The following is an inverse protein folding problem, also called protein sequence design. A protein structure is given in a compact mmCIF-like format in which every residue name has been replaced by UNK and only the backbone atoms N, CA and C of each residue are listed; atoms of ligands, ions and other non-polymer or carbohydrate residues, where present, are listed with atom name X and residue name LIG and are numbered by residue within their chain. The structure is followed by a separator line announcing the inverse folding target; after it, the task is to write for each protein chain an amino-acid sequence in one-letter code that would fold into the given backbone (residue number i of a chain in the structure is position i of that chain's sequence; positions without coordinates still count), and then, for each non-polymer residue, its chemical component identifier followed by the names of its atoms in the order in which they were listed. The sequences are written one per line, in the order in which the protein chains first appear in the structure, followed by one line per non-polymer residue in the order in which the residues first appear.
data_IF_626370427057
#
_entry.id   IF_626370427057
#
_cell.length_a   1.000
_cell.length_b   1.000
_cell.length_c   1.000
_cell.angle_alpha   90.00
_cell.angle_beta   90.00
_cell.angle_gamma   90.00
#
_symmetry.space_group_name_H-M   'P 1'
#
loop_
_entity.id
_entity.type
_entity.pdbx_description
1 polymer ?
#
# COMPACT_ATOMS: atom_id res chain seq x y z
N UNK A 1 16.81 -26.01 -8.35
CA UNK A 1 15.81 -25.41 -8.26
C UNK A 1 15.09 -25.32 -6.60
N UNK A 2 16.58 -24.96 -5.65
CA UNK A 2 15.94 -24.53 -4.41
C UNK A 2 16.96 -23.39 -3.65
N UNK A 3 17.15 -22.37 -4.62
CA UNK A 3 17.53 -21.31 -4.25
C UNK A 3 17.06 -19.90 -4.44
N UNK A 4 15.82 -20.28 -5.02
CA UNK A 4 14.96 -19.58 -4.34
C UNK A 4 13.83 -19.02 -3.51
N UNK A 5 13.74 -19.43 -2.53
CA UNK A 5 13.07 -19.19 -1.33
C UNK A 5 13.70 -18.58 -0.01
N UNK A 6 14.74 -17.90 0.00
CA UNK A 6 15.10 -17.39 1.26
C UNK A 6 15.89 -15.87 0.43
N UNK A 7 15.34 -15.40 -0.58
CA UNK A 7 15.51 -13.81 -0.52
C UNK A 7 14.82 -13.14 0.67
N UNK A 8 15.88 -12.26 1.40
CA UNK A 8 14.94 -11.67 2.65
C UNK A 8 14.12 -10.52 2.02
N UNK A 9 13.06 -10.25 2.88
CA UNK A 9 12.10 -9.30 1.99
C UNK A 9 12.84 -8.08 0.66
N UNK A 10 12.63 -7.46 -0.38
CA UNK A 10 13.36 -6.89 -0.93
C UNK A 10 12.46 -5.26 -0.57
N UNK A 11 13.59 -4.37 0.06
CA UNK A 11 13.14 -2.80 0.31
C UNK A 11 12.31 -2.23 -0.98
N UNK A 12 12.81 -2.64 -2.26
CA UNK A 12 12.40 -2.04 -3.14
C UNK A 12 11.90 -3.35 -4.12
N UNK A 13 10.98 -3.03 -5.35
CA UNK A 13 10.25 -3.93 -6.17
C UNK A 13 9.77 -3.47 -6.88
N UNK A 14 10.30 -3.61 -8.85
CA UNK A 14 9.99 -2.94 -9.83
C UNK A 14 9.15 -4.28 -10.49
N UNK A 15 7.99 -2.89 -10.84
CA UNK A 15 7.03 -3.30 -11.89
C UNK A 15 6.94 -2.96 -13.43
N UNK A 16 7.20 -3.70 -14.23
CA UNK A 16 7.12 -3.74 -15.62
C UNK A 16 5.82 -3.43 -16.08
N UNK A 17 4.78 -2.08 -15.95
CA UNK A 17 3.20 -1.76 -16.03
C UNK A 17 3.06 -2.34 -17.49
N UNK A 18 4.36 -1.84 -18.36
CA UNK A 18 4.00 -2.23 -19.94
C UNK A 18 2.84 -3.53 -20.43
N UNK A 19 2.87 -4.32 -19.76
CA UNK A 19 2.63 -5.74 -19.40
C UNK A 19 1.26 -5.92 -18.61
N UNK A 20 0.71 -4.79 -18.22
CA UNK A 20 -0.90 -4.58 -18.16
C UNK A 20 -1.89 -3.85 -19.26
N UNK A 21 -2.98 -3.99 -19.20
CA UNK A 21 -3.89 -3.53 -19.93
C UNK A 21 -3.49 -2.12 -19.28
N UNK A 22 -4.63 -1.78 -18.12
CA UNK A 22 -4.83 -1.36 -17.03
C UNK A 22 -3.87 -1.01 -15.97
N UNK A 23 -3.61 -0.36 -15.31
CA UNK A 23 -3.24 0.16 -14.23
C UNK A 23 -3.49 0.79 -13.29
N UNK A 24 -3.92 0.43 -11.73
CA UNK A 24 -4.14 1.24 -11.17
C UNK A 24 -3.79 1.48 -9.85
N UNK A 25 -3.50 2.71 -8.88
CA UNK A 25 -3.35 2.52 -7.43
C UNK A 25 -4.59 2.91 -6.36
N UNK A 26 -4.63 2.32 -4.97
CA UNK A 26 -5.68 2.42 -4.37
C UNK A 26 -5.24 2.83 -3.29
N UNK A 27 -5.74 3.93 -2.26
CA UNK A 27 -5.52 4.14 -1.03
C UNK A 27 -5.78 3.48 -0.05
N UNK A 28 -5.25 3.45 1.16
CA UNK A 28 -5.79 2.54 2.43
C UNK A 28 -6.70 1.93 2.60
N UNK A 29 -7.14 0.74 2.51
CA UNK A 29 -8.22 0.19 2.51
C UNK A 29 -8.87 -0.17 3.87
N UNK A 30 -8.15 -0.24 5.19
CA UNK A 30 -8.07 -0.59 6.20
C UNK A 30 -9.41 -1.74 6.36
N UNK A 31 -9.44 -2.77 5.99
CA UNK A 31 -10.47 -3.66 6.06
C UNK A 31 -12.03 -3.44 5.03
N UNK A 32 -11.99 -2.52 4.13
CA UNK A 32 -13.00 -1.95 3.35
C UNK A 32 -13.18 -2.90 1.82
N UNK A 33 -13.12 -4.03 2.00
CA UNK A 33 -13.25 -5.32 0.87
C UNK A 33 -13.44 -5.22 0.08
N UNK A 34 -15.23 -4.63 0.22
CA UNK A 34 -16.49 -4.68 0.11
C UNK A 34 -16.40 -3.66 -0.82
N UNK A 35 -16.08 -2.19 -0.31
CA UNK A 35 -16.06 -0.87 -1.27
C UNK A 35 -14.79 -1.39 -2.21
N UNK A 36 -14.07 -1.65 -1.79
CA UNK A 36 -12.99 -2.03 -3.21
C UNK A 36 -13.43 -2.97 -4.23
N UNK A 37 -14.19 -3.79 -3.92
CA UNK A 37 -14.77 -4.65 -5.21
C UNK A 37 -16.03 -3.84 -5.83
N UNK A 38 -16.89 -2.55 -5.11
CA UNK A 38 -17.89 -1.99 -5.59
C UNK A 38 -16.80 -0.98 -6.22
N UNK A 39 -15.75 -0.28 -6.15
CA UNK A 39 -15.05 0.89 -7.25
C UNK A 39 -14.33 -0.15 -8.52
N UNK A 40 -13.67 -1.21 -8.43
CA UNK A 40 -13.43 -1.85 -8.91
C UNK A 40 -13.90 -2.34 -10.41
N UNK A 41 -15.66 -2.93 -9.82
CA UNK A 41 -16.27 -3.26 -10.73
C UNK A 41 -16.80 -1.92 -11.35
N UNK A 42 -17.05 -0.84 -10.57
CA UNK A 42 -17.59 0.51 -11.43
C UNK A 42 -16.52 1.24 -12.68
N UNK A 43 -14.90 0.71 -12.62
CA UNK A 43 -14.24 0.67 -13.61
C UNK A 43 -13.99 -0.09 -14.58
N UNK A 44 -14.62 -0.94 -14.38
CA UNK A 44 -14.61 -2.35 -15.32
C UNK A 44 -13.57 -3.06 -15.40
N UNK A 45 -12.68 -3.01 -14.16
CA UNK A 45 -11.37 -3.83 -13.78
C UNK A 45 -11.74 -5.45 -14.81
N UNK A 46 -10.51 -5.90 -14.65
CA UNK A 46 -10.08 -6.76 -15.58
C UNK A 46 -9.14 -7.69 -14.84
N UNK A 47 -9.34 -8.67 -14.01
CA UNK A 47 -8.17 -9.35 -13.08
C UNK A 47 -7.29 -9.82 -14.16
N UNK A 48 -7.74 -10.20 -15.15
CA UNK A 48 -7.08 -11.11 -15.81
C UNK A 48 -6.20 -10.17 -17.03
N UNK A 49 -6.45 -8.97 -16.95
CA UNK A 49 -5.79 -8.21 -18.03
C UNK A 49 -4.82 -6.59 -17.24
N UNK A 50 -5.55 -6.21 -16.17
CA UNK A 50 -5.02 -5.17 -15.17
C UNK A 50 -4.54 -5.71 -13.97
N UNK A 51 -3.76 -4.36 -13.54
CA UNK A 51 -2.87 -4.33 -12.05
C UNK A 51 -3.57 -3.51 -11.46
N UNK A 52 -4.02 -3.96 -10.22
CA UNK A 52 -4.19 -2.97 -8.84
C UNK A 52 -2.81 -3.19 -7.95
N UNK A 53 -2.58 -1.69 -7.55
CA UNK A 53 -1.54 -1.22 -6.46
C UNK A 53 -1.93 -1.16 -5.63
N UNK A 54 -1.97 -1.25 -4.13
CA UNK A 54 -2.77 -0.89 -2.79
C UNK A 54 -1.01 0.05 -2.41
N UNK A 55 -1.59 1.25 -1.29
CA UNK A 55 -0.42 2.06 -0.69
C UNK A 55 -0.42 1.16 0.77
N UNK A 56 -0.69 -0.21 0.94
CA UNK A 56 -0.68 -0.76 2.16
C UNK A 56 -1.69 -0.51 2.89
N UNK A 57 -1.47 -0.98 4.33
CA UNK A 57 -3.15 -0.49 5.29
C UNK A 57 -4.01 -1.49 4.87
N UNK A 58 -4.09 -2.57 4.46
CA UNK A 58 -4.68 -3.10 4.13
C UNK A 58 -6.19 -3.38 5.69
N UNK A 59 -5.25 -3.76 6.94
CA UNK A 59 -6.06 -4.21 7.77
C UNK A 59 -6.52 -2.86 8.69
N UNK A 60 -6.75 -3.43 9.77
CA UNK A 60 -7.31 -2.83 11.03
C UNK A 60 -8.71 -1.67 10.72
N UNK A 61 -8.99 -1.51 11.70
CA UNK A 61 -10.33 -0.30 11.79
C UNK A 61 -11.14 -1.01 10.94
N UNK A 62 -11.34 -1.61 9.72
CA UNK A 62 -12.61 -1.93 9.05
C UNK A 62 -12.96 -3.31 9.44
N UNK A 63 -13.94 -4.35 8.86
CA UNK A 63 -14.57 -5.12 9.28
C UNK A 63 -13.75 -6.67 8.14
N UNK A 64 -13.54 -6.03 7.08
CA UNK A 64 -13.92 -7.27 6.37
C UNK A 64 -11.52 -7.31 5.67
N UNK A 65 -10.95 -7.67 7.21
CA UNK A 65 -9.48 -7.47 7.34
C UNK A 65 -8.71 -8.64 6.75
N UNK A 66 -9.42 -10.21 6.78
CA UNK A 66 -8.83 -10.83 6.23
C UNK A 66 -9.52 -11.29 4.38
N UNK A 67 -10.36 -10.93 4.19
CA UNK A 67 -10.62 -10.47 2.90
C UNK A 67 -9.39 -9.64 2.05
N UNK A 68 -9.78 -8.64 2.90
CA UNK A 68 -8.31 -7.35 2.42
C UNK A 68 -6.98 -8.28 2.21
N UNK A 69 -6.39 -8.96 3.45
CA UNK A 69 -5.19 -10.04 3.44
C UNK A 69 -5.16 -10.79 2.23
N UNK A 70 -6.20 -11.46 2.01
CA UNK A 70 -6.57 -12.72 0.88
C UNK A 70 -6.48 -11.88 -0.22
N UNK A 71 -6.10 -10.48 -0.93
CA UNK A 71 -6.04 -10.17 -2.01
C UNK A 71 -4.11 -10.23 -2.53
N UNK A 72 -3.46 -10.09 -1.61
CA UNK A 72 -1.95 -10.76 -1.40
C UNK A 72 -2.27 -11.98 -2.21
N UNK A 73 -2.69 -13.11 -2.45
CA UNK A 73 -2.75 -13.99 -2.98
C UNK A 73 -3.16 -13.68 -4.91
N UNK A 74 -3.71 -12.93 -5.02
CA UNK A 74 -4.19 -12.76 -6.13
C UNK A 74 -3.10 -11.61 -7.40
N UNK A 75 -2.97 -12.47 -8.34
CA UNK A 75 -2.27 -11.90 -9.10
C UNK A 75 -1.92 -10.70 -9.80
N UNK A 76 -3.33 -10.19 -9.80
CA UNK A 76 -3.81 -8.59 -10.25
C UNK A 76 -3.55 -7.80 -9.47
N UNK A 77 -3.12 -8.21 -7.86
CA UNK A 77 -3.05 -7.32 -6.78
C UNK A 77 -1.66 -7.15 -6.05
N UNK A 78 -0.99 -6.04 -6.17
CA UNK A 78 0.15 -5.78 -5.46
C UNK A 78 -0.28 -4.96 -4.29
N UNK A 79 1.03 -4.87 -3.41
CA UNK A 79 0.80 -3.80 -1.88
C UNK A 79 2.28 -3.30 -1.60
N UNK A 80 2.57 -2.30 -0.98
CA UNK A 80 3.35 -1.72 -0.39
C UNK A 80 2.98 -2.43 1.08
N UNK A 81 4.03 -2.23 2.03
CA UNK A 81 4.04 -2.88 3.91
C UNK A 81 3.26 -1.26 3.75
N UNK A 82 2.16 -1.00 4.54
CA UNK A 82 1.77 -0.11 5.58
C UNK A 82 2.31 0.13 7.19
N UNK A 83 2.09 1.04 7.86
CA UNK A 83 2.13 0.56 8.77
C UNK A 83 1.32 0.18 10.01
N UNK A 84 -0.07 -0.29 9.87
CA UNK A 84 -0.61 -1.68 10.39
C UNK A 84 -0.49 -2.94 9.67
N UNK A 85 -0.04 -3.06 8.85
CA UNK A 85 1.19 -4.33 8.21
C UNK A 85 2.41 -4.37 9.27
N UNK A 86 3.08 -3.65 9.27
CA UNK A 86 4.08 -3.39 10.07
C UNK A 86 4.03 -3.75 11.74
N UNK A 87 3.08 -2.93 12.34
CA UNK A 87 2.22 -3.13 13.94
C UNK A 87 1.92 -4.56 14.23
N UNK A 88 1.03 -5.53 12.81
CA UNK A 88 0.97 -6.62 13.31
C UNK A 88 2.11 -7.75 13.09
N UNK A 89 3.15 -7.59 11.76
CA UNK A 89 4.17 -7.85 12.18
C UNK A 89 5.34 -8.10 13.56
N UNK A 90 5.24 -6.63 13.95
CA UNK A 90 6.06 -6.50 15.18
C UNK A 90 5.00 -7.30 16.29
N UNK A 91 3.95 -7.40 16.50
CA UNK A 91 3.07 -7.66 17.68
C UNK A 91 3.13 -9.49 17.78
N UNK A 92 3.28 -9.72 16.59
CA UNK A 92 3.39 -11.66 15.98
C UNK A 92 4.46 -12.41 16.43
N UNK A 93 5.81 -10.85 16.68
CA UNK A 93 7.16 -11.62 16.58
C UNK A 93 7.30 -12.51 17.96
N UNK A 94 8.57 -13.47 18.22
CA UNK A 94 8.30 -14.10 19.44
C UNK A 94 8.16 -13.50 20.51
N UNK A 95 9.27 -11.94 20.34
CA UNK A 95 9.20 -10.91 21.32
C UNK A 95 8.35 -10.24 21.89
N UNK A 96 7.58 -10.01 20.54
CA UNK A 96 6.36 -8.85 20.36
C UNK A 96 5.55 -8.97 21.53
N UNK A 97 5.09 -7.20 21.57
CA UNK A 97 3.81 -6.91 22.62
C UNK A 97 2.94 -6.14 21.85
N UNK A 98 1.84 -7.47 21.75
CA UNK A 98 0.38 -7.16 20.80
C UNK A 98 -0.56 -5.35 21.64
N UNK A 99 -0.08 -5.18 22.39
CA UNK A 99 -0.89 -4.06 23.08
C UNK A 99 -0.65 -2.81 22.38
N UNK A 100 0.44 -2.42 21.19
CA UNK A 100 0.41 -1.31 20.63
C UNK A 100 -0.12 -1.33 18.97
N UNK A 101 -0.78 -2.83 18.87
CA UNK A 101 -1.18 -3.31 17.68
C UNK A 101 -2.98 -3.25 17.70
N UNK A 102 -3.12 -4.27 19.24
CA UNK A 102 -4.36 -3.51 19.55
C UNK A 102 -5.03 -2.01 19.82
N UNK A 103 -4.00 -0.94 20.51
CA UNK A 103 -4.03 0.27 20.46
C UNK A 103 -4.82 0.70 19.26
N UNK A 104 -4.06 0.36 17.71
CA UNK A 104 -4.42 1.09 16.46
C UNK A 104 -5.30 0.13 15.86
N UNK A 105 -5.81 -0.58 16.31
CA UNK A 105 -6.84 -1.56 15.83
C UNK A 105 -6.88 -3.10 15.49
N UNK A 106 -6.18 -3.71 15.90
CA UNK A 106 -5.33 -4.68 15.67
C UNK A 106 -6.29 -6.20 16.60
N UNK A 107 -7.81 -5.74 16.80
CA UNK A 107 -8.38 -6.52 17.97
C UNK A 107 -9.02 -7.96 17.15
N UNK A 108 -9.12 -7.68 15.90
CA UNK A 108 -9.88 -8.54 15.03
C UNK A 108 -8.90 -9.71 14.71
N UNK A 109 -7.78 -10.04 14.68
CA UNK A 109 -6.82 -11.13 14.76
C UNK A 109 -7.30 -12.05 15.60
N UNK A 110 -7.43 -11.45 17.02
CA UNK A 110 -8.01 -12.43 18.10
C UNK A 110 -9.52 -12.96 18.22
N UNK A 111 -10.68 -12.47 17.54
CA UNK A 111 -11.66 -12.14 17.24
C UNK A 111 -11.98 -13.36 16.38
N UNK A 112 -11.30 -13.77 15.66
CA UNK A 112 -11.10 -14.76 14.45
C UNK A 112 -11.55 -16.14 15.12
N UNK A 113 -12.41 -17.03 14.21
CA UNK A 113 -12.52 -18.62 14.51
C UNK A 113 -11.25 -19.27 14.52
N UNK A 114 -11.15 -20.66 14.44
CA UNK A 114 -10.21 -21.37 14.04
C UNK A 114 -10.13 -21.74 12.71
N UNK A 115 -10.62 -21.70 11.71
CA UNK A 115 -10.13 -21.82 10.42
C UNK A 115 -10.11 -20.37 9.79
N UNK A 116 -10.65 -19.41 10.27
CA UNK A 116 -9.92 -17.87 10.06
C UNK A 116 -8.44 -17.42 10.50
N UNK A 117 -8.33 -18.25 11.86
CA UNK A 117 -6.79 -18.10 12.22
C UNK A 117 -6.12 -18.94 11.80
N UNK A 118 -6.25 -20.08 11.15
CA UNK A 118 -5.13 -20.43 10.33
C UNK A 118 -4.56 -19.72 9.39
N UNK A 119 -5.90 -19.55 8.40
CA UNK A 119 -5.84 -18.80 7.04
C UNK A 119 -4.87 -17.38 7.64
N UNK A 120 -5.19 -16.52 8.80
CA UNK A 120 -4.25 -15.25 9.07
C UNK A 120 -3.16 -15.35 9.01
N UNK A 121 -2.89 -16.89 9.72
CA UNK A 121 -1.05 -16.55 9.82
C UNK A 121 -0.93 -17.39 8.60
N UNK A 122 -1.47 -17.65 7.95
CA UNK A 122 -0.55 -18.10 6.49
C UNK A 122 -0.43 -16.49 5.85
N UNK A 123 -1.70 -16.01 5.50
CA UNK A 123 -1.41 -14.24 5.28
C UNK A 123 -0.43 -13.46 5.62
N UNK A 124 -0.26 -13.66 7.13
CA UNK A 124 1.43 -12.94 7.78
C UNK A 124 2.33 -13.48 7.27
N UNK A 125 2.83 -14.45 6.74
CA UNK A 125 4.11 -14.98 5.83
C UNK A 125 3.49 -14.46 4.72
N UNK A 126 2.39 -13.75 3.75
CA UNK A 126 2.63 -13.00 2.78
C UNK A 126 2.62 -11.59 3.10
N UNK A 127 2.42 -10.84 4.43
CA UNK A 127 2.37 -9.94 5.02
C UNK A 127 3.83 -9.24 4.95
N UNK A 128 4.80 -9.96 5.83
CA UNK A 128 6.16 -10.26 5.80
C UNK A 128 6.81 -10.14 4.31
N UNK A 129 6.51 -10.42 3.23
CA UNK A 129 7.11 -10.31 1.86
C UNK A 129 6.63 -8.99 1.47
N UNK A 130 5.84 -8.18 2.00
CA UNK A 130 5.59 -6.97 1.32
C UNK A 130 6.91 -6.13 0.64
N UNK A 131 6.63 -5.38 -0.02
CA UNK A 131 7.86 -4.58 -0.05
C UNK A 131 7.32 -3.26 0.59
N UNK A 132 8.60 -2.02 0.76
CA UNK A 132 8.24 -1.03 1.33
C UNK A 132 7.83 0.19 0.14
N UNK A 133 8.21 -0.34 -1.07
CA UNK A 133 8.55 0.54 -2.08
C UNK A 133 8.07 -0.45 -3.37
N UNK A 134 7.71 0.35 -4.28
CA UNK A 134 7.26 0.03 -5.51
C UNK A 134 7.71 0.88 -6.51
N UNK A 135 8.43 0.43 -7.39
CA UNK A 135 8.54 1.62 -8.80
C UNK A 135 7.90 0.91 -9.85
N UNK A 136 7.12 1.68 -10.58
CA UNK A 136 6.25 0.91 -12.05
C UNK A 136 6.48 2.16 -12.92
N UNK A 137 6.89 1.23 -13.58
CA UNK A 137 7.63 1.73 -15.21
C UNK A 137 6.21 1.73 -15.82
N UNK A 138 5.24 2.74 -16.22
CA UNK A 138 4.31 2.69 -17.32
C UNK A 138 4.53 2.50 -18.98
N UNK A 139 5.83 2.40 -19.05
CA UNK A 139 6.58 2.63 -20.65
C UNK A 139 6.78 4.10 -20.76
N UNK A 140 5.77 4.86 -20.16
CA UNK A 140 6.12 6.43 -20.20
C UNK A 140 6.49 7.60 -19.10
N UNK A 141 5.87 7.24 -17.79
CA UNK A 141 6.29 7.44 -16.45
C UNK A 141 7.04 6.51 -15.73
N UNK A 142 7.90 6.97 -14.78
CA UNK A 142 8.53 5.83 -13.55
C UNK A 142 7.92 6.50 -12.29
N UNK A 143 7.03 5.71 -11.62
CA UNK A 143 6.10 6.18 -10.38
C UNK A 143 6.41 5.71 -9.32
N UNK A 144 6.79 6.12 -8.29
CA UNK A 144 7.08 5.40 -6.86
C UNK A 144 6.02 5.59 -6.12
N UNK A 145 5.59 3.93 -5.34
CA UNK A 145 4.71 4.17 -4.68
C UNK A 145 5.22 3.79 -3.47
N UNK A 146 5.19 4.07 -2.04
CA UNK A 146 5.27 3.95 -1.19
C UNK A 146 4.09 4.09 -0.04
N UNK A 147 4.03 3.95 0.77
CA UNK A 147 2.25 4.22 2.21
C UNK A 147 2.67 5.51 2.77
N UNK A 148 3.57 5.91 3.25
CA UNK A 148 3.47 7.48 3.43
C UNK A 148 4.58 8.19 2.75
N UNK A 149 6.09 8.08 2.70
CA UNK A 149 6.41 8.86 2.33
C UNK A 149 7.59 8.23 1.88
N UNK A 150 8.64 8.95 0.87
CA UNK A 150 10.17 8.50 0.61
C UNK A 150 10.67 9.47 1.23
N UNK A 151 11.39 9.15 2.01
CA UNK A 151 12.61 10.16 2.89
C UNK A 151 13.27 10.75 2.75
N UNK A 152 14.32 10.91 1.63
CA UNK A 152 14.76 11.52 0.69
C UNK A 152 14.45 12.62 -0.41
N UNK A 153 14.93 13.55 -0.74
CA UNK A 153 14.58 14.14 -2.51
C UNK A 153 15.02 13.55 -3.26
N UNK A 154 15.93 12.68 -3.67
CA UNK A 154 16.77 11.74 -4.73
C UNK A 154 15.63 10.82 -4.57
N UNK A 155 15.47 10.50 -5.26
CA UNK A 155 14.97 8.82 -5.29
C UNK A 155 16.01 8.26 -6.31
N UNK A 156 16.47 6.77 -5.89
CA UNK A 156 17.16 6.19 -6.48
C UNK A 156 16.42 4.36 -6.58
N UNK A 157 16.01 3.94 -7.04
CA UNK A 157 16.25 2.47 -6.75
C UNK A 157 17.04 1.76 -6.28
N UNK A 158 17.15 0.89 -5.27
CA UNK A 158 17.89 0.19 -4.30
C UNK A 158 18.39 1.32 -3.05
N UNK A 159 18.57 2.67 -3.41
CA UNK A 159 18.81 3.34 -2.16
C UNK A 159 18.74 2.75 -0.33
N UNK A 160 19.25 3.15 -0.06
CA UNK A 160 19.26 3.01 1.68
C UNK A 160 18.41 3.81 2.25
N UNK A 161 17.07 3.74 2.76
CA UNK A 161 15.80 4.98 3.44
C UNK A 161 15.49 4.13 4.38
N UNK A 162 15.31 5.46 5.75
CA UNK A 162 15.04 5.09 6.98
C UNK A 162 13.62 4.39 6.66
N UNK A 163 12.98 3.23 6.63
CA UNK A 163 11.72 2.12 6.42
C UNK A 163 10.92 2.67 7.84
N UNK A 164 11.03 3.26 8.58
CA UNK A 164 10.36 3.81 9.65
C UNK A 164 9.81 5.27 9.14
N UNK A 165 10.31 6.00 8.30
CA UNK A 165 9.55 6.93 7.64
C UNK A 165 8.51 6.83 6.58
N UNK A 166 9.33 5.64 5.53
CA UNK A 166 8.43 5.35 4.89
C UNK A 166 7.11 4.68 5.11
N UNK A 167 6.64 4.13 6.40
CA UNK A 167 5.23 3.67 6.42
C UNK A 167 4.64 5.09 7.50
N UNK A 168 5.66 5.81 8.95
CA UNK A 168 5.23 6.21 9.18
C UNK A 168 5.37 8.00 9.22
N UNK A 169 6.09 8.43 8.09
CA UNK A 169 6.51 9.79 7.81
C UNK A 169 4.82 11.10 7.69
N UNK A 170 4.97 12.32 8.66
CA UNK A 170 3.69 12.83 8.02
C UNK A 170 4.26 14.27 7.42
N UNK A 171 5.60 14.51 7.87
CA UNK A 171 6.29 16.07 7.78
C UNK A 171 5.94 16.34 6.28
N UNK A 172 6.70 15.34 5.37
CA UNK A 172 6.35 15.99 4.04
C UNK A 172 5.04 16.33 3.60
N UNK A 173 3.86 15.97 4.30
CA UNK A 173 2.73 16.30 3.59
C UNK A 173 2.17 17.66 4.83
N UNK A 174 2.30 17.54 5.83
CA UNK A 174 2.30 18.92 6.59
C UNK A 174 2.99 19.84 6.27
N UNK A 175 4.27 19.66 5.59
CA UNK A 175 5.19 21.07 5.11
C UNK A 175 4.87 21.55 3.85
N UNK A 176 4.13 20.19 2.73
CA UNK A 176 3.60 20.28 1.91
C UNK A 176 1.80 21.50 1.89
N UNK A 177 1.40 21.43 3.06
CA UNK A 177 0.01 22.15 3.19
C UNK A 177 0.65 23.71 3.68
N UNK A 178 1.56 23.85 3.96
CA UNK A 178 1.79 25.38 4.44
C UNK A 178 2.85 26.15 3.02
N UNK A 179 2.66 24.96 2.07
CA UNK A 179 3.66 25.12 0.78
C UNK A 179 5.02 25.47 1.00
N UNK A 180 5.53 24.64 1.82
CA UNK A 180 6.85 24.26 2.22
C UNK A 180 6.96 22.94 1.86
N UNK A 181 8.46 22.80 0.68
CA UNK A 181 9.11 21.86 -0.32
C UNK A 181 9.53 21.87 -1.64
N UNK A 182 8.97 20.57 -2.14
CA UNK A 182 9.38 20.94 -3.66
C UNK A 182 9.70 19.41 -4.27
N UNK A 183 10.13 18.49 -5.83
CA UNK A 183 9.97 17.68 -6.42
C UNK A 183 10.66 16.95 -5.45
N UNK A 184 10.10 15.70 -5.67
CA UNK A 184 11.79 14.37 -5.46
C UNK A 184 11.99 14.12 -6.90
N UNK A 185 13.40 14.56 -6.75
CA UNK A 185 13.86 13.97 -8.01
C UNK A 185 14.40 12.46 -8.02
N UNK A 186 14.67 11.85 -9.42
CA UNK A 186 14.89 10.73 -9.74
C UNK A 186 13.79 9.68 -10.05
N UNK A 187 12.35 10.50 -9.74
CA UNK A 187 10.79 9.45 -10.72
C UNK A 187 9.93 10.62 -11.55
N UNK A 188 9.03 10.27 -11.66
CA UNK A 188 7.80 11.44 -12.10
C UNK A 188 7.18 11.53 -11.67
N UNK A 189 6.36 10.60 -10.89
CA UNK A 189 5.45 11.15 -9.85
C UNK A 189 5.59 9.61 -8.68
N UNK A 190 4.94 10.53 -7.53
CA UNK A 190 5.24 9.74 -6.09
C UNK A 190 3.84 9.47 -5.36
N UNK A 191 3.42 8.37 -5.07
CA UNK A 191 2.09 8.10 -4.57
C UNK A 191 1.55 7.66 -3.33
N UNK A 192 1.52 7.93 -2.43
CA UNK A 192 1.05 7.99 -0.70
C UNK A 192 -0.12 7.74 -0.38
N UNK A 193 -0.43 6.92 0.79
CA UNK A 193 -1.67 7.11 1.77
C UNK A 193 -1.48 7.51 3.21
N UNK A 194 -1.48 6.70 3.70
CA UNK A 194 -1.46 6.70 5.77
C UNK A 194 -1.93 8.48 6.20
N UNK A 195 -1.70 9.28 5.49
CA UNK A 195 -2.49 10.81 6.11
C UNK A 195 -4.06 11.15 5.05
N UNK A 196 -4.93 10.71 5.76
CA UNK A 196 -6.17 10.92 5.14
C UNK A 196 -6.20 12.28 4.94
N UNK A 197 -6.81 12.27 3.65
CA UNK A 197 -7.18 13.78 3.12
C UNK A 197 -8.54 13.62 2.01
N UNK A 198 -9.58 15.19 2.34
CA UNK A 198 -10.66 14.89 1.93
C UNK A 198 -10.95 14.34 0.91
N UNK A 199 -9.94 14.70 -0.39
CA UNK A 199 -9.89 14.64 -1.91
C UNK A 199 -8.20 14.40 -1.74
N UNK A 200 -8.13 13.92 -2.82
CA UNK A 200 -6.67 13.43 -3.45
C UNK A 200 -5.97 14.89 -3.66
N UNK A 201 -4.80 14.89 -3.27
CA UNK A 201 -4.17 15.95 -2.60
C UNK A 201 -2.74 15.64 -4.06
N UNK A 202 -2.54 16.54 -4.72
CA UNK A 202 -1.00 16.78 -5.46
C UNK A 202 -0.23 18.46 -5.12
N UNK A 203 1.05 17.72 -4.65
CA UNK A 203 2.20 18.83 -3.82
C UNK A 203 3.42 18.65 -5.01
N UNK A 204 3.24 19.45 -5.95
CA UNK A 204 4.89 19.09 -7.06
C UNK A 204 4.39 17.15 -7.74
N UNK A 205 5.19 16.84 -7.81
CA UNK A 205 5.01 15.32 -8.27
C UNK A 205 4.85 14.36 -6.77
N UNK A 206 4.23 14.68 -5.82
CA UNK A 206 3.91 14.14 -4.68
C UNK A 206 2.04 13.60 -4.38
N UNK A 207 1.48 12.40 -4.69
CA UNK A 207 0.40 12.66 -4.44
C UNK A 207 -0.12 11.85 -3.22
N UNK A 208 -0.91 12.50 -2.46
CA UNK A 208 -1.72 11.71 -1.58
C UNK A 208 -3.20 11.08 -1.67
N UNK A 209 -3.07 10.21 -1.54
CA UNK A 209 -4.23 9.00 -2.27
C UNK A 209 -5.28 8.30 -1.14
N UNK A 210 -4.78 8.46 0.26
CA UNK A 210 -5.82 8.24 1.30
C UNK A 210 -6.96 8.82 1.59
N UNK A 211 -8.72 8.93 1.11
CA UNK A 211 -9.10 9.40 1.59
C UNK A 211 -10.20 9.07 2.09
N UNK A 212 -9.85 8.21 3.16
CA UNK A 212 -10.35 7.79 4.27
C UNK A 212 -11.41 6.59 4.36
N UNK A 213 -11.38 5.84 3.63
CA UNK A 213 -12.39 5.23 3.24
C UNK A 213 -12.86 4.09 4.47
N UNK A 214 -12.22 3.77 5.58
CA UNK A 214 -12.81 3.13 6.66
C UNK A 214 -13.45 4.39 7.71
N UNK A 215 -13.21 6.06 7.43
CA UNK A 215 -13.91 6.67 7.87
C UNK A 215 -15.41 7.45 7.75
N UNK A 216 -15.24 7.73 6.03
CA UNK A 216 -16.37 8.27 5.58
C UNK A 216 -16.81 7.36 4.44
N UNK A 217 -16.28 6.37 3.43
CA UNK A 217 -16.55 5.61 2.71
C UNK A 217 -16.27 5.90 1.01
N UNK A 218 -15.40 6.77 1.23
CA UNK A 218 -14.63 7.34 0.21
C UNK A 218 -13.28 6.73 0.15
N UNK A 219 -13.39 5.42 -1.02
CA UNK A 219 -12.04 5.41 -1.33
C UNK A 219 -11.78 5.60 -2.86
N UNK A 220 -10.47 6.26 -2.81
CA UNK A 220 -9.31 6.70 -3.94
C UNK A 220 -8.92 5.22 -4.68
N UNK A 221 -9.59 5.22 -6.32
CA UNK A 221 -9.21 3.97 -7.29
C UNK A 221 -8.93 5.07 -8.28
N UNK A 222 -7.23 5.39 -8.71
CA UNK A 222 -6.49 6.17 -9.31
C UNK A 222 -5.80 5.53 -10.55
N UNK A 223 -6.12 5.96 -11.82
CA UNK A 223 -5.85 5.08 -13.05
C UNK A 223 -4.48 5.65 -13.57
N UNK A 224 -3.54 4.96 -13.28
CA UNK A 224 -1.84 5.46 -13.91
C UNK A 224 -1.27 4.99 -15.07
N UNK A 225 -2.57 3.78 -15.44
CA UNK A 225 -1.62 3.67 -17.31
C UNK A 225 -2.82 3.28 -17.51
N UNK A 226 -3.31 3.20 -18.97
CA UNK A 226 -4.42 2.95 -20.15
C UNK A 226 -5.39 4.19 -20.06
N UNK A 227 -6.24 4.00 -20.84
CA UNK A 227 -7.22 4.61 -21.51
C UNK A 227 -7.49 6.00 -20.95
N UNK A 228 -7.35 7.54 -20.60
CA UNK A 228 -7.78 8.18 -19.65
C UNK A 228 -7.11 8.09 -18.56
N UNK A 229 -5.84 7.88 -18.08
CA UNK A 229 -5.04 7.50 -17.16
C UNK A 229 -4.49 9.39 -16.78
N UNK A 230 -4.73 9.81 -15.90
CA UNK A 230 -4.85 11.07 -15.18
C UNK A 230 -3.33 11.35 -14.95
#
# INVERSE_FOLDING_TARGET
MAEEYMMAPTIYHRIDGTKYRNVWVVGDLHGCYTRLMSELHRVDFDPAQDLLISVGDLIDRGTENVECLELLQMPWFRAVMGNHERLMIDALSPDGNVNNWLMNGGQWFFMLDTDQEILAWALVELVKRLPYIIELNTGQETIVIAHADYPDNEYQFGKEVPLFNVVWARERISDSMDDIGGEISGADRFIFGHTPVKSPKTFWNQQYIDTGAVFCGNLTLMKVKGDGAA
#
